data_IF_468117311621
#
_entry.id   IF_468117311621
#
_cell.length_a   1.000
_cell.length_b   1.000
_cell.length_c   1.000
_cell.angle_alpha   90.00
_cell.angle_beta   90.00
_cell.angle_gamma   90.00
#
_symmetry.space_group_name_H-M   'P 1'
#
loop_
_entity.id
_entity.type
_entity.pdbx_description
1 polymer ?
#
# COMPACT_ATOMS: atom_id res chain seq x y z
N UNK A 1 28.62 6.76 56.16
CA UNK A 1 28.78 7.03 54.82
C UNK A 1 27.71 6.26 53.79
N UNK A 2 26.39 5.94 54.20
CA UNK A 2 25.78 5.04 53.42
C UNK A 2 24.40 5.79 52.99
N UNK A 3 24.03 6.73 53.23
CA UNK A 3 22.78 7.60 52.93
C UNK A 3 22.52 8.00 51.66
N UNK A 4 23.35 8.73 51.27
CA UNK A 4 23.79 9.39 50.22
C UNK A 4 24.29 9.10 49.00
N UNK A 5 24.20 7.55 49.23
CA UNK A 5 24.43 6.83 47.66
C UNK A 5 23.79 6.48 47.40
N UNK A 6 22.20 6.07 47.97
CA UNK A 6 21.29 5.04 47.66
C UNK A 6 20.46 6.38 46.98
N UNK A 7 20.12 7.91 47.27
CA UNK A 7 19.23 8.90 46.50
C UNK A 7 19.98 8.90 45.50
N UNK A 8 21.24 9.01 45.05
CA UNK A 8 21.71 9.23 43.64
C UNK A 8 21.83 8.17 42.45
N UNK A 9 21.43 6.72 42.94
CA UNK A 9 21.29 5.54 42.26
C UNK A 9 19.50 5.78 41.96
N UNK A 10 19.03 6.08 42.41
CA UNK A 10 17.26 6.32 42.65
C UNK A 10 16.95 7.34 41.66
N UNK A 11 17.40 8.60 41.87
CA UNK A 11 17.32 9.63 40.46
C UNK A 11 17.78 9.13 39.59
N UNK A 12 19.57 8.68 39.13
CA UNK A 12 19.70 8.08 37.64
C UNK A 12 19.03 6.90 37.06
N UNK A 13 18.52 6.24 37.88
CA UNK A 13 17.20 5.10 37.27
C UNK A 13 15.93 5.50 36.55
N UNK A 14 15.40 6.70 37.38
CA UNK A 14 14.41 7.46 36.91
C UNK A 14 14.60 8.24 35.28
N UNK A 15 15.39 8.88 35.67
CA UNK A 15 15.74 9.68 33.69
C UNK A 15 16.03 8.81 33.31
N UNK A 16 16.97 7.73 33.23
CA UNK A 16 16.96 6.59 32.28
C UNK A 16 15.54 5.94 31.71
N UNK A 17 15.09 5.70 32.66
CA UNK A 17 13.53 5.10 32.48
C UNK A 17 12.79 6.58 31.48
N UNK A 18 12.70 7.73 31.69
CA UNK A 18 11.92 8.71 30.62
C UNK A 18 12.64 9.27 29.61
N UNK A 19 13.94 8.50 29.34
CA UNK A 19 14.59 9.41 28.36
C UNK A 19 14.21 7.94 27.07
N UNK A 20 14.08 6.58 27.53
CA UNK A 20 13.51 5.55 27.27
C UNK A 20 12.00 5.51 26.74
N UNK A 21 11.71 6.21 27.21
CA UNK A 21 9.94 6.37 26.97
C UNK A 21 10.04 7.35 25.87
N UNK A 22 10.63 8.30 25.85
CA UNK A 22 10.57 9.51 25.05
C UNK A 22 10.96 9.27 24.05
N UNK A 23 11.81 8.72 23.63
CA UNK A 23 12.63 7.84 22.61
C UNK A 23 11.66 6.85 22.07
N UNK A 24 11.19 5.74 22.57
CA UNK A 24 9.77 4.87 21.90
C UNK A 24 9.01 5.67 21.59
N UNK A 25 8.44 7.22 22.23
CA UNK A 25 7.75 7.26 21.56
C UNK A 25 8.11 8.61 20.77
N UNK A 26 9.17 8.96 20.68
CA UNK A 26 9.56 9.58 19.47
C UNK A 26 9.35 9.12 18.29
N UNK A 27 10.13 7.48 18.30
CA UNK A 27 10.26 6.50 17.47
C UNK A 27 8.71 5.89 16.35
N UNK A 28 8.02 5.83 17.49
CA UNK A 28 6.44 6.01 16.99
C UNK A 28 5.84 7.14 16.36
N UNK A 29 6.29 7.95 17.29
CA UNK A 29 5.79 9.47 16.17
C UNK A 29 6.69 9.34 15.09
N UNK A 30 7.80 9.12 14.79
CA UNK A 30 8.33 9.42 13.55
C UNK A 30 7.77 8.05 12.11
N UNK A 31 7.39 7.18 12.80
CA UNK A 31 7.01 5.70 12.27
C UNK A 31 5.70 5.93 11.95
N UNK A 32 4.66 6.98 12.61
CA UNK A 32 3.59 7.63 12.37
C UNK A 32 3.42 8.97 11.28
N UNK A 33 4.65 9.66 11.72
CA UNK A 33 5.18 11.12 10.88
C UNK A 33 5.56 10.84 9.20
N UNK A 34 5.52 9.67 8.98
CA UNK A 34 6.35 9.94 8.04
C UNK A 34 5.53 9.00 6.56
N UNK A 35 4.62 9.06 6.89
CA UNK A 35 3.52 7.90 6.29
C UNK A 35 2.22 8.64 5.67
N UNK A 36 2.27 9.36 5.30
CA UNK A 36 0.78 10.12 5.01
C UNK A 36 0.54 11.48 3.94
N UNK A 37 2.03 12.48 4.20
CA UNK A 37 2.19 13.37 3.27
C UNK A 37 2.65 13.63 1.97
N UNK A 38 3.48 12.50 1.54
CA UNK A 38 3.61 12.40 0.27
C UNK A 38 3.27 11.18 -0.55
N UNK A 39 2.31 10.88 -0.54
CA UNK A 39 1.29 9.54 -1.54
C UNK A 39 0.46 10.09 -2.29
N UNK A 40 0.88 10.23 -3.46
CA UNK A 40 -0.30 10.18 -4.54
C UNK A 40 -1.43 9.97 -4.06
N UNK A 41 -2.22 10.85 -4.93
CA UNK A 41 -3.96 10.12 -4.48
C UNK A 41 -4.52 9.75 -5.82
N UNK A 42 -4.23 9.38 -6.72
CA UNK A 42 -4.33 9.22 -7.88
C UNK A 42 -5.07 10.39 -9.06
N UNK A 43 -4.61 11.86 -8.43
CA UNK A 43 -5.27 13.15 -9.10
C UNK A 43 -3.39 13.90 -9.43
N UNK A 44 -3.74 14.66 -10.57
CA UNK A 44 -2.73 14.87 -11.17
C UNK A 44 -1.29 14.47 -11.87
N UNK A 45 -0.51 15.38 -11.75
CA UNK A 45 0.80 14.48 -12.23
C UNK A 45 1.35 13.30 -11.45
N UNK A 46 2.07 12.40 -11.37
CA UNK A 46 2.26 11.37 -10.81
C UNK A 46 3.94 11.98 -9.98
N UNK A 47 4.34 12.33 -8.78
CA UNK A 47 5.26 12.74 -8.01
C UNK A 47 6.44 11.89 -8.23
N UNK A 48 7.43 12.85 -8.88
CA UNK A 48 8.59 12.26 -8.96
C UNK A 48 8.28 11.57 -10.59
N UNK A 49 8.00 11.90 -11.32
CA UNK A 49 7.15 11.13 -12.78
C UNK A 49 6.62 11.74 -13.54
N UNK A 50 7.31 12.51 -14.59
CA UNK A 50 7.13 13.77 -15.52
C UNK A 50 6.90 13.15 -16.84
N UNK A 51 7.49 12.14 -17.00
CA UNK A 51 8.15 11.51 -18.97
C UNK A 51 6.83 10.36 -18.79
N UNK A 52 6.56 9.71 -19.93
CA UNK A 52 6.25 8.73 -20.11
C UNK A 52 7.47 7.74 -19.40
N UNK A 53 6.63 6.49 -18.84
CA UNK A 53 7.79 5.58 -18.79
C UNK A 53 8.11 4.35 -19.72
N UNK A 54 9.50 4.59 -19.41
CA UNK A 54 10.67 3.52 -21.02
C UNK A 54 11.02 2.56 -20.15
N UNK A 55 11.38 1.76 -21.01
CA UNK A 55 12.41 0.24 -20.67
C UNK A 55 11.78 -0.40 -19.34
N UNK A 56 12.39 -0.88 -18.21
CA UNK A 56 12.14 -1.45 -16.76
C UNK A 56 11.31 -0.52 -15.99
N UNK A 57 10.95 0.39 -16.30
CA UNK A 57 10.13 1.57 -15.29
C UNK A 57 8.52 1.23 -16.08
N UNK A 58 8.38 0.69 -17.17
CA UNK A 58 7.00 -0.04 -17.43
C UNK A 58 6.50 -0.91 -16.92
N UNK A 59 7.37 -1.83 -16.13
CA UNK A 59 7.37 -2.72 -15.44
C UNK A 59 6.06 -2.46 -14.01
N UNK A 60 6.47 -1.55 -14.10
CA UNK A 60 5.72 -0.90 -12.38
C UNK A 60 4.96 0.61 -12.20
N UNK A 61 5.51 1.69 -13.53
CA UNK A 61 5.08 2.62 -13.55
C UNK A 61 3.49 2.78 -13.51
N UNK A 62 2.83 3.62 -12.98
CA UNK A 62 0.72 3.83 -12.59
C UNK A 62 0.06 3.73 -14.15
N UNK A 63 0.71 3.96 -14.56
CA UNK A 63 0.03 3.78 -15.82
C UNK A 63 -0.06 2.52 -17.07
N UNK A 64 0.54 1.20 -16.11
CA UNK A 64 0.06 -0.06 -16.63
C UNK A 64 -1.10 -0.61 -15.84
N UNK A 65 -1.53 0.40 -15.49
CA UNK A 65 -2.95 -0.09 -14.24
C UNK A 65 -3.79 -0.17 -15.53
N UNK A 66 -3.85 0.67 -16.18
CA UNK A 66 -5.63 1.01 -17.11
C UNK A 66 -5.56 -0.55 -18.15
N UNK A 67 -4.31 -0.52 -19.05
CA UNK A 67 -4.83 -1.80 -19.45
C UNK A 67 -4.36 -3.05 -18.72
N UNK A 68 -4.73 -3.17 -17.48
CA UNK A 68 -4.93 -4.70 -17.07
C UNK A 68 -6.22 -4.89 -16.68
N UNK A 69 -6.69 -3.39 -16.33
CA UNK A 69 -8.33 -3.09 -16.11
C UNK A 69 -8.88 -3.29 -17.09
N UNK A 70 -8.64 -2.79 -18.18
CA UNK A 70 -9.31 -3.11 -19.59
C UNK A 70 -9.46 -4.62 -19.55
N UNK A 71 -8.26 -5.44 -20.08
CA UNK A 71 -7.80 -6.89 -20.08
C UNK A 71 -9.11 -7.20 -19.14
N UNK A 72 -9.59 -7.51 -17.73
CA UNK A 72 -10.42 -7.47 -16.97
C UNK A 72 -11.53 -7.11 -17.12
N UNK A 73 -12.14 -6.18 -17.76
CA UNK A 73 -13.08 -5.65 -17.80
C UNK A 73 -13.78 -6.49 -19.42
N UNK A 74 -13.02 -6.56 -20.47
CA UNK A 74 -13.46 -6.87 -21.38
C UNK A 74 -12.86 -8.54 -21.95
N UNK A 75 -12.03 -9.37 -21.51
CA UNK A 75 -12.02 -10.47 -21.60
C UNK A 75 -12.92 -11.66 -21.12
N UNK A 76 -12.73 -12.29 -21.87
CA UNK A 76 -14.10 -13.53 -21.27
C UNK A 76 -12.77 -14.97 -21.04
N UNK A 77 -11.47 -14.90 -21.19
CA UNK A 77 -10.53 -15.48 -20.96
C UNK A 77 -9.89 -16.12 -19.69
N UNK A 78 -10.41 -17.22 -18.97
CA UNK A 78 -10.14 -16.76 -17.70
C UNK A 78 -8.80 -17.14 -17.46
N UNK A 79 -7.49 -17.55 -18.51
CA UNK A 79 -6.31 -17.38 -17.67
C UNK A 79 -5.81 -15.60 -18.29
N UNK A 80 -5.93 -14.97 -19.07
CA UNK A 80 -6.33 -13.77 -18.98
C UNK A 80 -6.47 -12.96 -17.93
N UNK A 81 -7.55 -13.24 -17.34
CA UNK A 81 -8.50 -12.78 -16.48
C UNK A 81 -7.06 -12.70 -15.09
N UNK A 82 -6.99 -14.29 -14.58
CA UNK A 82 -6.34 -14.71 -13.66
C UNK A 82 -4.59 -13.81 -13.86
N UNK A 83 -4.14 -13.78 -14.99
CA UNK A 83 -2.83 -13.37 -15.04
C UNK A 83 -2.97 -12.01 -15.15
N UNK A 84 -4.28 -10.80 -15.60
CA UNK A 84 -4.38 -9.69 -15.37
C UNK A 84 -4.20 -9.52 -13.80
N UNK A 85 -5.23 -10.01 -13.39
CA UNK A 85 -5.29 -9.61 -11.85
C UNK A 85 -3.86 -10.33 -10.84
N UNK A 86 -3.49 -11.22 -11.31
CA UNK A 86 -1.95 -11.40 -10.43
C UNK A 86 -1.32 -10.24 -10.73
N UNK A 87 -1.31 -10.01 -11.86
CA UNK A 87 -0.09 -8.94 -12.32
C UNK A 87 -0.18 -7.36 -11.34
N UNK A 88 -1.60 -6.64 -11.19
CA UNK A 88 -2.38 -6.02 -10.28
C UNK A 88 -1.53 -6.46 -8.76
N UNK A 89 -1.99 -7.79 -8.62
CA UNK A 89 -1.81 -8.35 -6.66
C UNK A 89 -0.35 -7.86 -6.99
N UNK A 90 0.62 -8.36 -7.56
CA UNK A 90 1.94 -8.55 -7.68
C UNK A 90 2.56 -6.77 -7.53
N UNK A 91 2.22 -6.30 -8.27
CA UNK A 91 2.04 -4.46 -8.52
C UNK A 91 1.50 -3.31 -7.44
N UNK A 92 0.89 -4.19 -6.94
CA UNK A 92 0.16 -3.74 -5.34
C UNK A 92 0.57 -3.85 -3.68
N UNK A 93 1.53 -4.92 -3.84
CA UNK A 93 2.05 -5.67 -2.65
C UNK A 93 3.04 -4.57 -2.01
N UNK A 94 3.05 -5.10 -0.68
CA UNK A 94 3.98 -4.22 0.12
C UNK A 94 3.76 -3.14 0.16
N UNK A 95 4.75 -2.29 1.07
CA UNK A 95 4.92 -0.89 1.70
C UNK A 95 5.91 0.19 0.86
N UNK A 96 5.87 -0.22 -0.60
CA UNK A 96 6.86 0.41 -1.00
C UNK A 96 6.51 2.11 -2.14
N UNK A 97 6.84 2.84 -2.35
CA UNK A 97 6.24 3.90 -3.10
C UNK A 97 5.39 4.09 -3.88
N UNK A 98 5.54 2.92 -5.01
CA UNK A 98 4.97 2.73 -6.50
C UNK A 98 3.72 2.05 -6.01
N UNK A 99 3.79 0.79 -5.07
CA UNK A 99 2.48 0.23 -4.94
C UNK A 99 1.34 0.94 -4.16
N UNK A 100 2.17 1.89 -3.48
CA UNK A 100 0.90 2.61 -2.61
C UNK A 100 0.04 3.62 -4.19
N UNK A 101 1.47 3.94 -5.26
CA UNK A 101 0.83 5.05 -6.45
C UNK A 101 -0.03 3.51 -7.24
N UNK A 102 -0.16 2.86 -7.54
CA UNK A 102 -0.88 0.97 -7.73
C UNK A 102 -1.90 1.25 -7.42
N UNK A 103 -2.39 1.09 -5.79
CA UNK A 103 -3.69 1.13 -5.21
C UNK A 103 -4.51 2.75 -6.04
N UNK A 104 -3.83 3.93 -5.62
CA UNK A 104 -4.83 4.75 -6.24
C UNK A 104 -5.11 4.75 -7.55
N UNK A 105 -4.11 4.51 -8.58
CA UNK A 105 -4.65 4.68 -9.70
C UNK A 105 -5.46 3.57 -10.32
N UNK A 106 -5.25 2.11 -9.45
CA UNK A 106 -6.55 1.57 -9.36
C UNK A 106 -7.93 2.30 -9.48
N UNK A 107 -8.11 2.98 -8.04
CA UNK A 107 -9.05 3.58 -7.68
C UNK A 107 -9.24 4.59 -8.75
N UNK A 108 -8.76 5.48 -9.11
CA UNK A 108 -8.49 6.64 -10.13
C UNK A 108 -9.22 6.09 -11.27
N UNK A 109 -8.81 4.83 -11.71
CA UNK A 109 -9.31 4.34 -13.20
C UNK A 109 -10.44 3.43 -13.11
N UNK A 110 -11.67 3.66 -11.81
CA UNK A 110 -12.54 2.56 -11.54
C UNK A 110 -12.70 1.56 -11.29
N UNK A 111 -10.94 0.57 -11.27
CA UNK A 111 -10.97 -0.86 -11.12
C UNK A 111 -11.53 -1.57 -9.69
N UNK A 112 -11.98 -0.87 -8.95
CA UNK A 112 -12.41 -1.93 -7.61
C UNK A 112 -13.61 -1.83 -7.97
N UNK A 113 -14.97 -1.51 -8.98
CA UNK A 113 -16.19 -2.25 -9.29
C UNK A 113 -15.49 -3.38 -9.90
N UNK A 114 -14.56 -3.32 -10.83
CA UNK A 114 -14.46 -4.38 -11.98
C UNK A 114 -13.73 -5.72 -10.97
N UNK A 115 -12.76 -5.46 -10.46
CA UNK A 115 -12.43 -6.40 -9.51
C UNK A 115 -13.45 -7.13 -8.27
N UNK A 116 -14.49 -6.29 -8.03
CA UNK A 116 -15.40 -7.08 -7.21
C UNK A 116 -16.22 -7.62 -8.15
N UNK A 117 -17.02 -7.37 -8.95
CA UNK A 117 -17.37 -7.84 -10.32
C UNK A 117 -17.17 -9.44 -10.45
N UNK A 118 -15.94 -9.26 -10.66
CA UNK A 118 -15.16 -10.63 -10.93
C UNK A 118 -15.04 -11.80 -10.41
N UNK A 119 -15.78 -11.46 -8.44
CA UNK A 119 -15.45 -12.25 -7.38
C UNK A 119 -16.57 -13.02 -7.59
N UNK A 120 -17.95 -12.77 -8.88
CA UNK A 120 -19.28 -13.61 -8.78
C UNK A 120 -18.86 -14.74 -10.17
N UNK A 121 -17.63 -14.71 -10.59
CA UNK A 121 -17.07 -15.47 -12.07
C UNK A 121 -17.30 -17.20 -10.84
N UNK A 122 -17.73 -17.98 -12.00
CA UNK A 122 -17.31 -19.57 -11.44
C UNK A 122 -16.17 -19.98 -11.75
N UNK A 123 -14.89 -19.25 -11.55
CA UNK A 123 -13.79 -19.85 -11.22
C UNK A 123 -13.00 -19.29 -10.50
N UNK A 124 -12.69 -20.84 -9.49
CA UNK A 124 -11.97 -20.11 -8.42
C UNK A 124 -10.11 -19.91 -8.64
N UNK A 125 -9.85 -19.75 -9.58
CA UNK A 125 -8.20 -19.55 -10.06
C UNK A 125 -8.81 -17.98 -9.98
N UNK A 126 -9.84 -17.47 -11.51
CA UNK A 126 -9.71 -16.18 -11.04
C UNK A 126 -9.73 -15.65 -9.88
N UNK A 127 -11.23 -16.05 -9.07
CA UNK A 127 -11.77 -15.70 -7.96
C UNK A 127 -10.65 -15.37 -6.97
N UNK A 128 -9.38 -16.17 -6.80
CA UNK A 128 -8.41 -16.50 -5.90
C UNK A 128 -7.19 -14.92 -5.81
N UNK A 129 -6.75 -15.52 -7.04
CA UNK A 129 -5.64 -13.91 -7.66
C UNK A 129 -6.66 -12.97 -7.37
N UNK A 130 -7.94 -12.52 -7.74
CA UNK A 130 -8.74 -10.92 -7.76
C UNK A 130 -9.16 -10.91 -6.04
N UNK A 131 -9.17 -11.67 -5.32
CA UNK A 131 -9.40 -11.85 -4.27
C UNK A 131 -8.34 -11.05 -3.20
N UNK A 132 -7.39 -11.80 -3.58
CA UNK A 132 -5.62 -11.31 -3.53
C UNK A 132 -5.54 -9.51 -3.75
N UNK A 133 -5.43 -9.64 -4.73
CA UNK A 133 -5.47 -8.26 -5.46
C UNK A 133 -6.40 -7.03 -4.82
N UNK A 134 -7.71 -7.36 -4.62
CA UNK A 134 -8.15 -6.54 -3.26
C UNK A 134 -7.87 -6.78 -2.15
N UNK A 135 -7.66 -7.83 -1.23
CA UNK A 135 -6.50 -7.55 -0.32
C UNK A 135 -5.21 -6.55 -0.08
N UNK A 136 -4.86 -6.55 -1.31
CA UNK A 136 -3.50 -5.78 -1.70
C UNK A 136 -4.22 -4.11 -1.69
N UNK A 137 -5.29 -3.80 -2.25
CA UNK A 137 -5.77 -2.87 -2.86
C UNK A 137 -6.57 -2.11 -1.18
N UNK A 138 -6.85 -2.81 -0.57
CA UNK A 138 -7.89 -2.33 0.64
C UNK A 138 -6.34 -1.80 1.63
N UNK A 139 -5.35 -2.01 1.23
CA UNK A 139 -4.14 -1.51 2.23
C UNK A 139 -3.95 -0.03 2.08
N UNK A 140 -4.67 0.89 0.83
CA UNK A 140 -5.00 2.29 0.66
C UNK A 140 -5.69 2.33 1.49
N UNK A 141 -6.32 3.53 2.72
CA UNK A 141 -7.18 3.40 3.49
C UNK A 141 -8.68 3.85 2.82
N UNK A 142 -8.79 4.57 1.60
CA UNK A 142 -9.67 5.20 0.63
C UNK A 142 -10.19 3.96 0.53
N UNK A 143 -9.50 3.10 -0.68
CA UNK A 143 -9.94 1.81 -0.90
C UNK A 143 -10.45 1.30 -0.55
N UNK A 144 -10.10 0.91 1.10
CA UNK A 144 -10.74 -0.07 1.99
C UNK A 144 -12.24 0.72 2.56
N UNK A 145 -12.42 1.88 2.78
CA UNK A 145 -13.87 2.66 2.92
C UNK A 145 -15.07 1.94 1.60
N UNK A 146 -14.24 1.98 0.53
CA UNK A 146 -14.90 1.94 -0.82
C UNK A 146 -15.40 0.47 -1.09
N UNK A 147 -14.57 -0.48 -0.68
CA UNK A 147 -14.95 -1.80 -0.70
C UNK A 147 -15.94 -2.50 0.41
N UNK A 148 -15.57 -1.84 1.42
CA UNK A 148 -16.40 -1.91 2.64
C UNK A 148 -15.47 -2.78 3.64
#
# INVERSE_FOLDING_TARGET
KNTKKKTTITKSKTKKKTKRKHEKKKKKKKKKKTSQEDQWDGVGPIPGLSKSPKGVEMLWHPSVVKPYLTLLAESSNPATLEGSAGSLQDLSAGNWKFAAYIRAAVRKEKGLPILVELLRMDNDRVVSSVATALRNMALDVRNKELIG
#
